data_IF_356580705636
#
_entry.id   IF_356580705636
#
_cell.length_a   1.000
_cell.length_b   1.000
_cell.length_c   1.000
_cell.angle_alpha   90.00
_cell.angle_beta   90.00
_cell.angle_gamma   90.00
#
_symmetry.space_group_name_H-M   'P 1'
#
loop_
_entity.id
_entity.type
_entity.pdbx_description
1 polymer ?
#
# COMPACT_ATOMS: atom_id res chain seq x y z
N UNK A 1 -21.00 -17.11 -24.10
CA UNK A 1 -20.97 -16.02 -23.27
C UNK A 1 -19.95 -16.77 -22.64
N UNK A 2 -18.39 -15.71 -22.70
CA UNK A 2 -17.12 -16.70 -22.35
C UNK A 2 -17.25 -16.20 -20.74
N UNK A 3 -16.99 -16.38 -19.44
CA UNK A 3 -17.25 -16.12 -18.11
C UNK A 3 -15.87 -15.63 -18.08
N UNK A 4 -15.37 -14.58 -18.16
CA UNK A 4 -14.10 -14.26 -17.67
C UNK A 4 -14.11 -13.98 -16.38
N UNK A 5 -12.82 -14.80 -15.59
CA UNK A 5 -11.67 -14.80 -14.46
C UNK A 5 -12.24 -13.12 -13.98
N UNK A 6 -12.39 -13.17 -12.56
CA UNK A 6 -11.76 -11.84 -11.35
C UNK A 6 -11.76 -12.53 -10.71
N UNK A 7 -10.50 -12.46 -9.98
CA UNK A 7 -10.48 -12.04 -9.03
C UNK A 7 -8.60 -12.31 -8.56
N UNK A 8 -8.28 -13.23 -7.29
CA UNK A 8 -6.98 -13.20 -7.29
C UNK A 8 -6.39 -14.57 -7.59
N UNK A 9 -5.14 -14.93 -7.91
CA UNK A 9 -4.44 -15.88 -8.12
C UNK A 9 -3.02 -16.13 -7.29
N UNK A 10 -3.22 -17.08 -6.98
CA UNK A 10 -1.95 -17.52 -6.53
C UNK A 10 -1.40 -18.54 -7.61
N UNK A 11 0.34 -17.66 -7.92
CA UNK A 11 1.13 -18.96 -9.00
C UNK A 11 2.26 -18.61 -8.07
N UNK A 12 2.82 -19.96 -7.98
CA UNK A 12 3.89 -20.58 -7.20
C UNK A 12 4.32 -19.30 -5.89
N UNK A 13 3.50 -18.98 -4.90
CA UNK A 13 3.81 -18.54 -3.80
C UNK A 13 3.34 -16.68 -3.84
N UNK A 14 3.25 -16.49 -5.34
CA UNK A 14 3.36 -14.86 -5.68
C UNK A 14 2.14 -14.99 -6.06
N UNK A 15 1.09 -13.69 -5.87
CA UNK A 15 -0.29 -13.36 -5.83
C UNK A 15 -0.68 -12.39 -7.02
N UNK A 16 -1.41 -12.77 -8.15
CA UNK A 16 -2.19 -11.62 -8.97
C UNK A 16 -3.15 -11.47 -8.67
N UNK A 17 -4.04 -10.41 -8.80
CA UNK A 17 -5.21 -10.18 -9.33
C UNK A 17 -5.50 -9.72 -10.80
N UNK A 18 -6.87 -10.88 -11.64
CA UNK A 18 -7.60 -10.63 -12.84
C UNK A 18 -8.58 -9.79 -12.57
N UNK A 19 -8.92 -8.92 -13.12
CA UNK A 19 -10.03 -8.39 -13.86
C UNK A 19 -10.73 -8.56 -15.28
N UNK A 20 -11.85 -9.10 -15.39
CA UNK A 20 -12.36 -9.43 -16.80
C UNK A 20 -11.64 -10.46 -17.68
N UNK A 21 -11.07 -11.46 -17.38
CA UNK A 21 -9.83 -12.20 -17.76
C UNK A 21 -8.45 -11.80 -17.98
N UNK A 22 -8.29 -10.03 -17.60
CA UNK A 22 -7.10 -9.19 -17.69
C UNK A 22 -6.30 -9.06 -16.57
N UNK A 23 -4.95 -9.53 -16.19
CA UNK A 23 -3.77 -9.41 -15.34
C UNK A 23 -3.81 -7.80 -15.02
N UNK A 24 -3.61 -7.38 -14.14
CA UNK A 24 -3.71 -6.34 -12.96
C UNK A 24 -2.24 -5.79 -12.45
N UNK A 25 -1.71 -4.45 -13.25
CA UNK A 25 -0.51 -3.92 -12.54
C UNK A 25 -1.36 -2.82 -11.51
N UNK A 26 -0.14 -2.10 -10.85
CA UNK A 26 -0.57 -0.75 -9.94
C UNK A 26 -1.77 -1.31 -8.56
N UNK A 27 -1.89 0.06 -8.56
CA UNK A 27 -3.24 -0.13 -7.14
C UNK A 27 -4.28 -0.92 -7.70
N UNK A 28 -5.33 -1.42 -6.80
CA UNK A 28 -5.69 -2.64 -6.84
C UNK A 28 -6.79 -2.14 -5.96
N UNK A 29 -7.94 -1.93 -6.18
CA UNK A 29 -9.24 -1.97 -4.60
C UNK A 29 -10.18 -3.20 -5.18
N UNK A 30 -9.75 -4.18 -3.93
CA UNK A 30 -10.83 -5.30 -3.94
C UNK A 30 -11.58 -5.43 -2.54
N UNK A 31 -13.09 -5.12 -2.16
CA UNK A 31 -13.61 -4.83 -1.44
C UNK A 31 -13.49 -3.56 -0.74
N UNK A 32 -13.05 -3.21 0.12
CA UNK A 32 -12.22 -2.15 1.19
C UNK A 32 -11.12 -2.03 1.03
N UNK A 33 -10.26 -3.40 0.95
CA UNK A 33 -8.69 -2.75 0.79
C UNK A 33 -8.34 -2.55 -0.39
N UNK A 34 -6.98 -2.23 -0.34
CA UNK A 34 -6.35 -1.29 -1.53
C UNK A 34 -4.93 -2.46 -1.79
N UNK A 35 -4.35 -2.85 -2.53
CA UNK A 35 -3.26 -3.32 -3.30
C UNK A 35 -2.41 -3.11 -3.96
N UNK A 36 -1.12 -3.29 -3.87
CA UNK A 36 -0.28 -3.13 -5.27
C UNK A 36 0.44 -4.04 -5.55
N UNK A 37 -0.06 -3.86 -7.24
CA UNK A 37 0.79 -4.91 -8.06
C UNK A 37 1.88 -4.49 -8.80
N UNK A 38 2.69 -4.91 -8.62
CA UNK A 38 4.12 -4.58 -9.63
C UNK A 38 3.81 -4.07 -11.07
N UNK A 39 4.58 -3.84 -12.25
CA UNK A 39 4.63 -4.27 -13.66
C UNK A 39 4.38 -5.54 -14.05
N UNK A 40 5.00 -6.32 -13.50
CA UNK A 40 4.75 -8.17 -13.58
C UNK A 40 3.93 -8.78 -13.18
N UNK A 41 2.41 -8.08 -12.32
CA UNK A 41 1.22 -8.09 -11.62
C UNK A 41 1.60 -8.97 -10.85
N UNK A 42 2.50 -8.65 -10.21
CA UNK A 42 3.06 -9.53 -8.38
C UNK A 42 2.44 -8.69 -7.64
N UNK A 43 1.68 -9.24 -6.75
CA UNK A 43 1.57 -8.69 -5.24
C UNK A 43 2.32 -7.99 -4.42
N UNK A 44 2.73 -6.83 -4.19
CA UNK A 44 4.05 -6.16 -3.27
C UNK A 44 3.59 -6.47 -1.61
N UNK A 45 4.08 -6.77 -0.80
CA UNK A 45 3.84 -5.99 0.68
C UNK A 45 4.84 -5.52 1.18
N UNK A 46 4.98 -4.44 2.38
CA UNK A 46 5.58 -3.49 2.60
C UNK A 46 5.85 -2.38 2.02
N UNK A 47 7.01 -1.82 2.07
CA UNK A 47 7.19 -0.59 1.57
C UNK A 47 6.86 -0.33 -0.30
N UNK A 48 6.33 0.52 -0.41
CA UNK A 48 5.27 0.81 -1.88
C UNK A 48 6.30 2.20 -2.43
N UNK A 49 6.85 2.55 -3.38
CA UNK A 49 6.90 3.36 -3.91
C UNK A 49 6.32 3.78 -4.97
N UNK A 50 5.48 4.79 -5.35
CA UNK A 50 4.96 5.02 -6.86
C UNK A 50 4.84 6.73 -6.84
N UNK A 51 5.59 6.64 -8.06
CA UNK A 51 6.09 7.85 -8.34
C UNK A 51 6.89 8.78 -7.34
N UNK A 52 6.87 10.00 -6.45
CA UNK A 52 7.08 10.69 -5.74
C UNK A 52 6.56 9.96 -4.25
N UNK A 53 5.22 9.60 -4.29
CA UNK A 53 5.10 8.87 -3.42
C UNK A 53 5.33 7.55 -2.66
N UNK A 54 4.75 7.57 -0.95
CA UNK A 54 5.18 6.17 -0.41
C UNK A 54 4.35 5.85 0.63
N UNK A 55 4.23 4.71 0.45
CA UNK A 55 3.08 4.03 0.68
C UNK A 55 3.24 2.46 2.12
N UNK A 56 2.85 2.35 2.54
CA UNK A 56 2.94 0.47 3.12
C UNK A 56 2.09 -0.04 3.05
N UNK A 57 2.37 -1.31 3.19
CA UNK A 57 1.46 -2.56 2.63
C UNK A 57 1.54 -3.37 4.27
N UNK A 58 0.65 -4.40 4.21
CA UNK A 58 0.82 -5.18 5.82
C UNK A 58 1.54 -6.97 5.09
N UNK A 59 2.07 -7.75 5.61
CA UNK A 59 1.84 -8.64 4.83
C UNK A 59 1.03 -9.63 4.42
N UNK A 60 -0.09 -9.23 4.10
CA UNK A 60 -1.51 -9.45 2.93
C UNK A 60 -1.47 -9.00 1.86
N UNK A 61 -0.44 -7.42 1.61
CA UNK A 61 -0.39 -7.20 0.84
C UNK A 61 -1.75 -5.40 0.97
N UNK A 62 -1.96 -5.59 2.12
CA UNK A 62 -3.00 -4.87 2.16
C UNK A 62 -2.36 -3.24 2.75
N UNK A 63 -3.18 -1.96 2.02
CA UNK A 63 -2.17 -0.75 2.21
C UNK A 63 -3.01 -0.30 3.65
N UNK A 64 -2.11 -0.11 4.52
CA UNK A 64 -2.23 0.56 5.82
C UNK A 64 -2.41 1.96 5.52
N UNK A 65 -2.59 2.46 6.60
CA UNK A 65 -3.40 4.01 6.74
C UNK A 65 -3.23 4.46 8.73
N UNK A 66 -3.36 5.30 8.76
CA UNK A 66 -2.82 5.79 10.79
C UNK A 66 -1.45 5.35 11.22
N UNK A 67 -1.09 5.27 12.09
CA UNK A 67 0.22 5.04 12.48
C UNK A 67 0.91 3.54 12.11
N UNK A 68 2.40 3.48 11.87
CA UNK A 68 2.66 2.30 11.42
C UNK A 68 4.19 2.33 11.80
N UNK A 69 4.76 1.50 12.49
CA UNK A 69 5.74 0.76 13.45
C UNK A 69 6.48 -0.07 12.22
N UNK A 70 7.20 0.45 11.70
CA UNK A 70 8.60 -0.74 11.07
C UNK A 70 10.02 -0.66 11.55
N UNK A 71 10.21 -1.63 12.16
CA UNK A 71 11.48 -2.00 13.00
C UNK A 71 12.13 -0.85 13.77
N UNK A 72 10.68 -0.50 15.07
CA UNK A 72 10.81 0.41 15.65
C UNK A 72 10.76 1.98 15.48
N UNK A 73 10.70 2.19 14.22
CA UNK A 73 9.93 3.22 13.42
C UNK A 73 8.99 3.69 13.12
N UNK A 74 8.56 4.72 13.65
CA UNK A 74 7.44 5.27 13.24
C UNK A 74 7.26 5.99 12.08
N UNK A 75 5.67 6.07 11.61
CA UNK A 75 5.71 6.24 10.41
C UNK A 75 4.23 6.84 10.09
N UNK A 76 3.36 8.02 9.43
CA UNK A 76 2.06 7.91 9.46
C UNK A 76 1.70 8.00 8.29
N UNK A 77 0.48 7.11 7.68
CA UNK A 77 -0.13 7.13 6.57
C UNK A 77 -1.30 7.93 6.91
N UNK A 78 -1.48 8.63 6.06
CA UNK A 78 -3.33 9.56 6.14
C UNK A 78 -3.89 8.45 5.53
N UNK A 79 -5.30 9.33 4.99
CA UNK A 79 -6.58 8.81 4.92
C UNK A 79 -6.17 7.43 3.38
N UNK A 80 -5.53 7.98 2.71
CA UNK A 80 -5.07 7.86 0.74
C UNK A 80 -4.16 6.96 1.26
N UNK A 81 -3.43 6.41 2.29
CA UNK A 81 -2.19 5.57 2.17
C UNK A 81 -1.09 6.43 2.21
N UNK A 82 -0.74 7.70 1.97
CA UNK A 82 0.64 8.65 2.14
C UNK A 82 0.93 8.43 3.52
N UNK A 83 2.35 8.14 3.16
CA UNK A 83 3.20 8.53 4.14
C UNK A 83 3.44 10.15 4.10
N UNK A 84 3.52 10.72 5.39
CA UNK A 84 3.49 11.75 5.65
C UNK A 84 5.15 12.58 5.79
N UNK A 85 5.19 13.25 5.36
CA UNK A 85 6.86 13.74 5.59
C UNK A 85 6.97 15.41 5.96
N UNK A 86 7.49 15.88 6.66
CA UNK A 86 7.39 17.34 7.19
C UNK A 86 6.14 17.35 8.49
N UNK A 87 6.47 18.82 8.55
CA UNK A 87 5.47 18.80 9.68
C UNK A 87 3.66 18.52 9.52
N UNK A 88 2.92 17.90 9.88
CA UNK A 88 1.37 16.73 9.97
C UNK A 88 0.88 17.01 11.54
N UNK A 89 -0.66 17.48 11.56
CA UNK A 89 -1.50 17.45 12.50
C UNK A 89 -2.42 16.09 12.65
N UNK A 90 -2.09 15.42 13.52
CA UNK A 90 -2.60 14.15 13.63
C UNK A 90 -3.42 13.96 15.48
N UNK A 91 -4.72 13.86 14.95
CA UNK A 91 -5.65 14.32 16.05
C UNK A 91 -5.42 15.33 16.64
N UNK A 92 -4.79 16.67 16.28
CA UNK A 92 -5.12 17.33 17.28
C UNK A 92 -3.66 17.82 17.94
N UNK A 93 -2.92 17.02 17.92
CA UNK A 93 -1.24 17.11 18.09
C UNK A 93 -0.71 17.13 16.69
N UNK A 94 0.56 18.67 16.73
CA UNK A 94 1.44 18.23 15.98
C UNK A 94 2.87 17.34 16.30
N UNK A 95 2.88 16.62 14.65
CA UNK A 95 4.40 15.88 14.81
C UNK A 95 5.31 16.24 13.95
N UNK A 96 6.59 15.74 13.66
CA UNK A 96 7.55 16.49 12.53
C UNK A 96 7.96 15.10 12.10
N UNK A 97 7.71 14.36 10.77
CA UNK A 97 8.55 13.51 10.26
C UNK A 97 9.92 13.87 9.22
N UNK A 98 10.69 13.07 9.24
CA UNK A 98 11.86 13.18 7.72
C UNK A 98 11.38 13.49 6.97
N UNK A 99 12.07 13.98 5.72
CA UNK A 99 12.06 13.76 4.43
C UNK A 99 11.36 12.42 3.70
N UNK A 100 12.32 11.39 4.38
CA UNK A 100 11.92 9.62 4.37
C UNK A 100 10.53 9.29 5.21
N UNK A 101 9.90 10.24 5.78
CA UNK A 101 8.02 10.06 6.43
C UNK A 101 8.98 9.11 8.31
N UNK A 102 9.73 9.51 8.71
CA UNK A 102 10.35 8.67 10.30
C UNK A 102 9.88 9.99 11.24
N UNK A 103 9.22 9.51 12.21
CA UNK A 103 9.00 10.41 13.00
C UNK A 103 9.96 10.59 13.99
N UNK A 104 10.18 12.05 14.03
CA UNK A 104 11.08 12.97 15.00
C UNK A 104 10.51 13.31 16.19
N UNK A 105 10.97 12.50 16.86
CA UNK A 105 11.04 12.58 18.23
C UNK A 105 11.64 14.13 18.89
#
# INVERSE_FOLDING_TARGET
MELYYSGWKNLNGKWYFFKDGSMKSGWVQDGLAWYYLNDEGEMQNGWIKDGESEYFTNSRGIMQTGWISDYGILYYANKNGLIQKGKAIIGGKEYNFSKDGRLIL
#
